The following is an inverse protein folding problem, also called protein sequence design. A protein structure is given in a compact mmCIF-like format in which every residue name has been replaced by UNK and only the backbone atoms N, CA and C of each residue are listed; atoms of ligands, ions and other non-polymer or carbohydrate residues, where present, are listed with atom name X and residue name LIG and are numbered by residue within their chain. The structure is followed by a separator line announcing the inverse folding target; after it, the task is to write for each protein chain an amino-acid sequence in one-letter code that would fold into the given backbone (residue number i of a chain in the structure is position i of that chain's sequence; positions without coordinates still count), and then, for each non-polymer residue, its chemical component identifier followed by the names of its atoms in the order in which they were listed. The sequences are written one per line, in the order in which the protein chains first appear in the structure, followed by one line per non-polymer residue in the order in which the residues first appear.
data_IF_607029061990
#
_entry.id   IF_607029061990
#
_cell.length_a   1.000
_cell.length_b   1.000
_cell.length_c   1.000
_cell.angle_alpha   90.00
_cell.angle_beta   90.00
_cell.angle_gamma   90.00
#
_symmetry.space_group_name_H-M   'P 1'
#
loop_
_entity.id
_entity.type
_entity.pdbx_description
1 polymer ?
#
# COMPACT_ATOMS: atom_id res chain seq x y z
N UNK A 1 0.60 13.21 17.15
CA UNK A 1 0.48 13.50 15.78
C UNK A 1 1.80 14.22 14.73
N UNK A 2 2.62 13.16 14.73
CA UNK A 2 3.95 13.50 13.92
C UNK A 2 3.37 14.59 12.48
N UNK A 3 2.78 15.82 12.78
CA UNK A 3 3.06 16.45 11.64
C UNK A 3 4.27 16.98 11.19
N UNK A 4 4.56 16.78 10.02
CA UNK A 4 6.28 17.52 9.62
C UNK A 4 6.42 19.15 9.87
N UNK A 5 5.62 19.58 10.91
CA UNK A 5 5.71 21.49 10.93
C UNK A 5 6.98 21.77 11.51
N UNK A 6 7.93 21.14 11.99
CA UNK A 6 9.16 21.64 12.37
C UNK A 6 10.49 20.67 11.39
N UNK A 7 10.44 19.68 10.20
CA UNK A 7 11.27 19.27 9.58
C UNK A 7 11.46 19.96 8.31
N UNK A 8 10.08 20.79 7.30
CA UNK A 8 9.79 20.62 6.15
C UNK A 8 9.36 22.11 6.23
N UNK A 9 10.21 23.14 5.50
CA UNK A 9 9.32 24.53 5.30
C UNK A 9 8.30 24.51 4.32
N UNK A 10 7.13 25.42 4.40
CA UNK A 10 6.20 25.20 2.92
C UNK A 10 6.50 25.42 2.31
N UNK A 11 7.70 26.20 1.99
CA UNK A 11 8.66 26.40 0.47
C UNK A 11 9.31 25.22 0.10
N UNK A 12 10.00 24.34 1.04
CA UNK A 12 10.47 23.01 0.29
C UNK A 12 8.94 21.67 -0.20
N UNK A 13 7.96 21.68 0.90
CA UNK A 13 6.55 21.45 0.43
C UNK A 13 6.47 21.69 -0.76
N UNK A 14 6.11 22.64 -1.47
CA UNK A 14 5.69 23.30 -2.76
C UNK A 14 6.59 23.31 -3.64
N UNK A 15 7.79 23.59 -3.79
CA UNK A 15 8.83 23.13 -4.86
C UNK A 15 9.58 22.43 -5.02
N UNK A 16 9.75 21.18 -3.84
CA UNK A 16 10.30 20.07 -3.38
C UNK A 16 9.50 19.03 -3.85
N UNK A 17 8.36 18.87 -2.73
CA UNK A 17 7.71 17.67 -2.62
C UNK A 17 6.91 17.56 -3.65
N UNK A 18 6.06 18.42 -3.96
CA UNK A 18 5.00 18.35 -4.78
C UNK A 18 5.78 17.88 -6.17
N UNK A 19 6.44 18.84 -6.76
CA UNK A 19 7.09 18.69 -7.88
C UNK A 19 7.09 17.09 -8.12
N UNK A 20 8.14 16.84 -7.09
CA UNK A 20 8.34 15.28 -6.92
C UNK A 20 7.09 14.08 -6.81
N UNK A 21 6.12 14.46 -6.38
CA UNK A 21 5.18 13.09 -6.04
C UNK A 21 4.56 13.35 -7.69
N UNK A 22 4.47 14.94 -8.17
CA UNK A 22 3.77 15.02 -9.96
C UNK A 22 4.97 14.27 -10.73
N UNK A 23 6.04 14.27 -10.98
CA UNK A 23 6.65 13.97 -11.25
C UNK A 23 6.57 12.16 -11.01
N UNK A 24 6.27 11.17 -9.81
CA UNK A 24 5.97 10.16 -10.08
C UNK A 24 4.55 9.89 -10.44
N UNK A 25 3.99 10.59 -10.45
CA UNK A 25 2.30 10.75 -10.62
C UNK A 25 2.55 10.27 -12.28
N UNK A 26 3.44 11.00 -12.89
CA UNK A 26 3.57 11.22 -14.92
C UNK A 26 4.45 10.36 -15.46
N UNK A 27 4.94 9.68 -14.58
CA UNK A 27 5.38 8.49 -14.63
C UNK A 27 4.84 6.90 -14.29
N UNK A 28 3.70 6.98 -13.87
CA UNK A 28 3.09 5.75 -14.05
C UNK A 28 2.78 4.79 -15.50
N UNK A 29 2.88 3.65 -14.87
CA UNK A 29 2.38 2.72 -16.29
C UNK A 29 1.03 2.95 -17.29
N UNK A 30 0.89 2.75 -17.84
CA UNK A 30 -0.66 2.53 -18.60
C UNK A 30 -1.55 1.72 -18.28
N UNK A 31 -1.08 1.04 -16.72
CA UNK A 31 -1.91 0.52 -16.15
C UNK A 31 -2.22 0.99 -14.92
N UNK A 32 -2.01 2.33 -14.48
CA UNK A 32 -1.82 3.01 -13.43
C UNK A 32 -1.23 2.62 -11.97
N UNK A 33 0.14 1.85 -12.57
CA UNK A 33 0.90 0.99 -11.56
C UNK A 33 2.35 2.11 -11.27
N UNK A 34 3.49 1.85 -10.52
CA UNK A 34 4.35 2.78 -10.56
C UNK A 34 5.92 1.24 -10.71
N UNK A 35 6.52 1.53 -11.45
CA UNK A 35 7.58 0.99 -11.59
C UNK A 35 8.98 1.10 -10.18
N UNK A 36 9.40 -0.28 -10.34
CA UNK A 36 10.66 -0.33 -9.19
C UNK A 36 11.28 0.57 -9.54
N UNK A 37 11.49 0.91 -10.73
CA UNK A 37 13.00 1.69 -11.13
C UNK A 37 12.84 2.64 -12.08
N UNK A 38 12.95 4.18 -12.21
CA UNK A 38 12.58 4.86 -12.64
C UNK A 38 12.59 4.61 -14.71
N UNK A 39 13.40 3.90 -14.98
CA UNK A 39 13.60 3.45 -16.74
C UNK A 39 13.31 2.16 -16.90
N UNK A 40 12.63 1.96 -15.71
CA UNK A 40 11.80 0.12 -16.56
C UNK A 40 10.42 0.27 -16.55
N UNK A 41 10.09 -0.69 -17.92
CA UNK A 41 8.98 -0.63 -18.82
C UNK A 41 8.49 -1.53 -17.58
N UNK A 42 9.10 -2.50 -16.99
CA UNK A 42 8.44 -3.94 -15.92
C UNK A 42 7.17 -3.34 -14.95
N UNK A 43 5.91 -3.70 -15.80
CA UNK A 43 4.83 -3.24 -14.72
C UNK A 43 4.22 -4.40 -14.36
N UNK A 44 5.36 -5.69 -13.78
CA UNK A 44 4.33 -6.44 -13.06
C UNK A 44 4.66 -6.85 -11.62
N UNK A 45 5.23 -5.53 -10.81
CA UNK A 45 4.83 -5.80 -9.40
C UNK A 45 3.92 -4.92 -8.78
N UNK A 46 3.30 -5.70 -8.14
CA UNK A 46 2.16 -4.88 -7.35
C UNK A 46 2.67 -5.18 -6.09
N UNK A 47 3.48 -4.75 -5.24
CA UNK A 47 3.82 -5.11 -3.99
C UNK A 47 4.36 -3.80 -3.25
N UNK A 48 3.79 -3.82 -2.15
CA UNK A 48 3.84 -2.85 -0.62
C UNK A 48 5.32 -1.91 -1.03
N UNK A 49 6.42 -2.86 -0.98
CA UNK A 49 7.86 -2.56 -1.52
C UNK A 49 7.71 -1.70 -3.08
N UNK A 50 7.59 -2.53 -3.85
CA UNK A 50 7.44 -1.88 -5.04
C UNK A 50 6.09 -2.05 -6.12
N UNK A 51 5.59 -0.77 -6.12
CA UNK A 51 4.24 -1.04 -6.91
C UNK A 51 3.22 0.06 -6.35
N UNK A 52 1.71 -0.16 -7.07
CA UNK A 52 0.76 0.72 -5.88
C UNK A 52 0.25 0.60 -4.67
N UNK A 53 0.58 -0.51 -4.41
CA UNK A 53 0.17 -0.47 -2.80
C UNK A 53 0.87 0.26 -1.94
N UNK A 54 2.25 0.39 -2.12
CA UNK A 54 3.12 1.22 -1.52
C UNK A 54 2.66 2.69 -1.71
N UNK A 55 2.29 3.24 -3.57
CA UNK A 55 1.62 4.67 -3.35
C UNK A 55 0.67 4.77 -2.91
N UNK A 56 -0.21 4.06 -3.04
CA UNK A 56 -1.62 4.20 -2.19
C UNK A 56 -1.39 5.05 -0.41
N UNK A 57 -0.43 4.24 0.50
CA UNK A 57 -0.22 4.98 1.71
C UNK A 57 0.15 6.86 1.45
N UNK A 58 1.18 6.41 0.54
CA UNK A 58 2.29 7.88 -0.41
C UNK A 58 1.07 9.18 -0.51
N UNK A 59 -0.25 8.36 -1.31
CA UNK A 59 -0.84 9.42 -1.95
C UNK A 59 -2.15 9.97 -0.96
N UNK A 60 -2.24 8.83 0.16
CA UNK A 60 -3.09 9.34 1.31
C UNK A 60 -2.53 10.37 2.06
N UNK A 61 -1.25 10.35 2.57
CA UNK A 61 -0.48 10.92 3.20
C UNK A 61 -0.53 12.29 2.38
N UNK A 62 -0.11 12.14 1.07
CA UNK A 62 -0.05 13.69 0.38
C UNK A 62 -1.38 14.71 0.37
N UNK A 63 -2.31 13.56 0.42
CA UNK A 63 -3.86 14.46 0.50
C UNK A 63 -4.10 15.05 1.78
N UNK A 64 -3.04 14.72 2.95
CA UNK A 64 -3.23 15.91 4.05
C UNK A 64 -2.63 16.54 4.17
N UNK A 65 -1.33 16.53 3.17
CA UNK A 65 -0.67 17.55 3.67
C UNK A 65 0.13 18.26 2.53
N UNK A 66 -0.21 17.70 1.59
CA UNK A 66 0.12 18.82 0.45
C UNK A 66 -1.22 19.32 -0.55
N UNK A 67 -2.10 18.24 -0.82
CA UNK A 67 -2.89 18.83 -1.69
C UNK A 67 -4.63 17.55 -1.19
N UNK A 68 -5.92 17.91 -1.09
CA UNK A 68 -6.83 17.01 -0.84
C UNK A 68 -6.90 16.06 -2.14
N UNK A 69 -6.56 16.71 -3.26
CA UNK A 69 -6.82 15.84 -4.40
C UNK A 69 -6.26 14.93 -4.99
N UNK A 70 -5.22 14.74 -4.30
CA UNK A 70 -3.88 13.28 -3.98
C UNK A 70 -4.79 12.34 -3.65
N UNK A 71 -5.83 12.35 -2.83
CA UNK A 71 -6.45 11.09 -3.01
C UNK A 71 -7.36 10.33 -3.88
N UNK A 72 -7.37 10.87 -4.84
CA UNK A 72 -7.78 10.33 -6.51
C UNK A 72 -6.91 9.30 -6.84
N UNK A 73 -5.32 9.75 -6.74
CA UNK A 73 -4.45 9.38 -6.58
C UNK A 73 -4.15 7.70 -6.51
N UNK A 74 -4.45 8.22 -4.46
CA UNK A 74 -4.53 6.76 -3.53
C UNK A 74 -5.52 5.54 -4.22
N UNK A 75 -6.85 6.50 -5.07
CA UNK A 75 -8.03 5.45 -5.09
C UNK A 75 -7.85 5.09 -6.62
N UNK A 76 -7.29 5.72 -7.35
CA UNK A 76 -6.79 5.14 -8.94
C UNK A 76 -5.36 3.54 -8.42
N UNK A 77 -4.54 3.83 -7.72
CA UNK A 77 -3.29 3.23 -7.56
C UNK A 77 -4.58 1.94 -6.65
N UNK A 78 -5.23 2.15 -5.94
CA UNK A 78 -6.02 1.28 -5.30
C UNK A 78 -6.71 0.19 -6.28
N UNK A 79 -7.29 0.80 -7.49
CA UNK A 79 -7.91 0.18 -8.45
C UNK A 79 -6.63 -0.83 -9.07
N UNK A 80 -5.44 -0.68 -8.96
CA UNK A 80 -4.56 -1.65 -9.61
C UNK A 80 -4.16 -2.79 -8.57
N UNK A 81 -4.29 -2.48 -7.22
CA UNK A 81 -4.28 -3.40 -6.49
C UNK A 81 -5.52 -4.18 -6.17
N UNK A 82 -6.30 -3.73 -6.89
CA UNK A 82 -7.50 -4.50 -6.65
C UNK A 82 -8.05 -5.45 -7.52
N UNK A 83 -7.37 -5.37 -9.24
CA UNK A 83 -7.17 -5.84 -9.97
C UNK A 83 -6.37 -7.07 -10.41
N UNK A 84 -5.46 -6.76 -9.54
CA UNK A 84 -4.06 -8.00 -9.63
C UNK A 84 -3.12 -7.67 -8.14
N UNK A 85 -3.58 -7.30 -7.50
CA UNK A 85 -2.99 -7.24 -5.96
C UNK A 85 -2.71 -8.94 -5.23
N UNK A 86 -3.70 -9.97 -5.71
CA UNK A 86 -3.57 -10.86 -5.70
C UNK A 86 -2.31 -11.32 -5.72
N UNK A 87 -0.90 -11.64 -5.45
CA UNK A 87 -0.02 -12.17 -5.42
C UNK A 87 0.33 -13.96 -5.22
N UNK A 88 0.37 -14.12 -6.28
CA UNK A 88 0.76 -15.75 -6.31
C UNK A 88 2.62 -15.52 -5.57
N UNK A 89 2.82 -14.99 -5.37
CA UNK A 89 4.37 -14.91 -4.19
C UNK A 89 3.74 -15.32 -2.89
N UNK A 90 2.08 -14.94 -2.42
CA UNK A 90 2.20 -15.44 -1.16
C UNK A 90 1.74 -14.22 -0.27
N UNK A 91 1.56 -14.39 0.70
CA UNK A 91 0.96 -12.99 1.72
C UNK A 91 1.37 -12.29 2.87
N UNK A 92 3.07 -12.62 2.60
CA UNK A 92 3.99 -11.80 2.89
C UNK A 92 3.20 -10.29 3.54
N UNK A 93 4.04 -9.17 3.98
CA UNK A 93 3.76 -7.82 4.49
C UNK A 93 4.62 -7.06 3.25
N UNK A 94 5.63 -7.52 2.98
CA UNK A 94 6.40 -6.86 2.05
C UNK A 94 6.34 -6.80 0.14
N UNK A 95 5.89 -8.11 0.10
CA UNK A 95 5.53 -8.44 -1.02
C UNK A 95 4.41 -9.31 -1.64
N UNK A 96 3.59 -9.45 -0.65
CA UNK A 96 2.69 -10.45 -0.60
C UNK A 96 0.85 -10.18 -0.47
N UNK A 97 -0.45 -10.83 -0.37
CA UNK A 97 -1.57 -10.19 -0.52
C UNK A 97 -1.59 -9.42 0.88
N UNK A 98 -1.32 -9.87 2.10
CA UNK A 98 -1.56 -9.00 3.43
C UNK A 98 -0.98 -7.74 3.29
N UNK A 99 0.31 -7.35 3.32
CA UNK A 99 0.58 -6.02 2.73
C UNK A 99 -0.11 -5.50 1.61
N UNK A 100 -0.64 -6.09 0.65
CA UNK A 100 -1.30 -5.10 -0.17
C UNK A 100 -3.06 -4.90 0.43
N UNK A 101 -3.10 -5.64 1.34
CA UNK A 101 -4.58 -5.48 2.03
C UNK A 101 -4.52 -4.27 2.44
N UNK A 102 -3.67 -3.48 3.67
CA UNK A 102 -3.39 -2.42 3.76
C UNK A 102 -3.33 -1.09 3.03
N UNK A 103 -3.37 -1.18 1.69
CA UNK A 103 -4.11 -0.34 1.00
C UNK A 103 -5.13 -0.08 0.96
N UNK A 104 -5.96 -1.07 1.19
CA UNK A 104 -7.70 -0.54 1.31
C UNK A 104 -8.22 -0.63 2.67
N UNK A 105 -7.49 -0.90 3.58
CA UNK A 105 -7.40 -0.57 4.73
C UNK A 105 -7.16 0.78 5.10
N UNK A 106 -6.14 1.62 5.16
CA UNK A 106 -5.71 3.05 4.95
C UNK A 106 -6.99 3.28 4.10
N UNK A 107 -7.56 3.44 2.93
CA UNK A 107 -7.99 3.86 2.40
C UNK A 107 -9.65 4.13 3.40
N UNK A 108 -9.91 2.63 3.61
CA UNK A 108 -11.33 2.69 4.64
C UNK A 108 -11.23 3.51 5.87
N UNK A 109 -10.14 3.83 6.06
CA UNK A 109 -9.45 4.68 7.70
C UNK A 109 -10.28 6.00 7.39
N UNK A 110 -9.27 6.12 5.96
CA UNK A 110 -9.56 7.62 5.50
C UNK A 110 -10.70 8.32 5.23
N UNK A 111 -11.48 7.79 4.03
CA UNK A 111 -12.56 7.64 3.53
C UNK A 111 -14.05 7.55 4.11
N UNK A 112 -14.06 6.28 4.59
CA UNK A 112 -14.97 5.86 5.65
C UNK A 112 -16.01 5.20 4.50
N UNK A 113 -15.34 5.11 3.53
CA UNK A 113 -16.06 4.58 2.31
C UNK A 113 -16.18 2.97 2.19
N UNK A 114 -16.87 2.16 2.48
CA UNK A 114 -17.38 0.38 2.69
C UNK A 114 -16.63 -0.22 1.20
N UNK A 115 -16.99 0.39 0.23
CA UNK A 115 -16.14 0.04 -0.71
C UNK A 115 -14.51 -0.97 -0.81
N UNK A 116 -14.18 -0.14 0.11
CA UNK A 116 -12.22 -0.48 0.87
C UNK A 116 -12.24 -1.48 1.79
N UNK A 117 -13.36 -1.30 2.66
CA UNK A 117 -13.39 -2.55 3.41
C UNK A 117 -13.92 -4.09 2.95
N UNK A 118 -14.60 -3.91 1.85
CA UNK A 118 -14.92 -5.06 1.63
C UNK A 118 -14.07 -5.74 0.41
N UNK A 119 -13.16 -4.54 -0.09
CA UNK A 119 -12.10 -4.92 -0.72
C UNK A 119 -10.99 -5.72 0.21
N UNK A 120 -10.67 -4.82 1.05
CA UNK A 120 -9.92 -5.33 2.34
C UNK A 120 -10.41 -6.66 3.27
N UNK A 121 -11.80 -7.29 3.21
CA UNK A 121 -12.33 -8.45 3.68
C UNK A 121 -11.73 -9.31 2.43
N UNK A 122 -12.08 -9.33 1.51
CA UNK A 122 -11.52 -10.35 0.30
C UNK A 122 -9.91 -10.47 0.31
N UNK A 123 -9.01 -10.01 0.76
CA UNK A 123 -7.87 -10.21 0.58
C UNK A 123 -7.38 -11.27 1.89
N UNK A 124 -8.13 -10.65 3.32
CA UNK A 124 -8.05 -11.08 4.44
C UNK A 124 -8.42 -12.91 3.79
N UNK A 125 -9.50 -12.76 3.80
CA UNK A 125 -10.46 -14.13 2.99
C UNK A 125 -9.38 -14.71 2.50
N UNK A 126 -8.45 -14.25 1.60
CA UNK A 126 -7.50 -14.63 0.41
C UNK A 126 -6.64 -15.69 1.05
N UNK A 127 -5.70 -14.57 2.42
CA UNK A 127 -4.97 -15.32 3.91
C UNK A 127 -4.79 -16.07 4.21
N UNK A 128 -6.80 -16.06 5.04
CA UNK A 128 -7.44 -16.99 5.91
C UNK A 128 -7.39 -18.54 4.81
N UNK A 129 -7.39 -18.54 3.52
CA UNK A 129 -7.48 -19.78 2.92
C UNK A 129 -6.38 -20.57 2.36
N UNK A 130 -5.19 -19.63 3.48
CA UNK A 130 -3.17 -20.63 3.40
C UNK A 130 -3.81 -21.68 3.69
N UNK A 131 -3.06 -22.93 3.08
CA UNK A 131 -1.65 -23.02 1.60
C UNK A 131 -2.36 -23.05 0.94
N UNK A 132 -3.72 -23.45 0.27
CA UNK A 132 -4.06 -23.80 -0.83
C UNK A 132 -3.74 -23.09 -2.07
N UNK A 133 -3.01 -21.79 -2.01
CA UNK A 133 -2.75 -21.01 -2.98
C UNK A 133 -1.21 -20.82 -2.73
N UNK A 134 -0.41 -21.30 -1.92
CA UNK A 134 0.82 -20.75 -1.95
C UNK A 134 1.89 -21.46 -3.36
N UNK A 135 2.75 -20.62 -3.55
CA UNK A 135 3.69 -21.89 -4.78
C UNK A 135 4.82 -21.99 -4.44
N UNK A 136 5.50 -21.10 -2.85
CA UNK A 136 6.59 -21.04 -2.37
C UNK A 136 6.89 -20.81 -0.90
N UNK A 137 7.54 -21.12 -0.39
CA UNK A 137 7.99 -20.86 1.37
C UNK A 137 8.35 -19.52 1.33
N UNK A 138 8.04 -18.47 2.32
CA UNK A 138 8.31 -16.86 2.85
C UNK A 138 9.99 -17.20 2.39
N UNK A 139 10.42 -16.02 1.59
CA UNK A 139 11.58 -15.63 1.77
C UNK A 139 12.93 -16.07 3.01
N UNK A 140 11.70 -15.53 4.27
CA UNK A 140 12.29 -15.50 5.60
C UNK A 140 11.36 -15.86 6.27
N UNK A 141 11.23 -17.52 6.20
CA UNK A 141 9.94 -17.59 7.00
C UNK A 141 9.21 -17.16 8.71
N UNK A 142 10.39 -17.06 9.41
CA UNK A 142 9.74 -16.17 10.29
C UNK A 142 9.59 -14.55 10.59
N UNK A 143 10.37 -14.15 9.86
CA UNK A 143 10.54 -12.67 9.68
C UNK A 143 9.41 -11.70 9.93
N UNK A 144 9.48 -10.47 10.14
CA UNK A 144 7.73 -9.84 10.02
C UNK A 144 7.72 -9.38 8.76
N UNK A 145 8.36 -9.04 7.94
CA UNK A 145 8.28 -8.79 6.59
C UNK A 145 8.39 -9.80 5.38
N UNK A 146 8.83 -10.82 5.56
CA UNK A 146 8.75 -11.77 4.77
C UNK A 146 8.34 -13.42 5.05
N UNK A 147 7.82 -13.35 6.26
CA UNK A 147 7.26 -14.61 7.07
C UNK A 147 6.00 -14.09 7.62
N UNK A 148 5.47 -15.73 7.96
CA UNK A 148 4.71 -15.94 8.96
C UNK A 148 4.52 -14.95 9.97
N UNK A 149 4.93 -14.08 10.45
CA UNK A 149 5.21 -13.46 11.74
C UNK A 149 4.54 -11.81 11.31
N UNK A 150 4.48 -11.96 9.93
CA UNK A 150 4.01 -10.61 8.94
C UNK A 150 2.51 -10.94 9.08
N UNK A 151 2.19 -12.01 8.51
CA UNK A 151 0.57 -12.84 8.55
C UNK A 151 -0.21 -12.68 9.68
N UNK A 152 0.25 -13.14 11.04
CA UNK A 152 -0.03 -13.20 12.01
C UNK A 152 0.12 -11.85 12.81
N UNK A 153 0.77 -10.91 12.48
CA UNK A 153 0.65 -9.49 13.08
C UNK A 153 -0.53 -9.09 12.31
N UNK A 154 -0.50 -9.09 11.21
CA UNK A 154 -1.79 -8.85 10.39
C UNK A 154 -3.49 -9.21 10.21
N UNK A 155 -3.23 -10.61 10.93
CA UNK A 155 -4.47 -11.15 11.23
C UNK A 155 -4.68 -10.83 12.90
N UNK A 156 -3.65 -9.80 13.52
CA UNK A 156 -4.22 -9.61 14.79
C UNK A 156 -4.66 -8.29 14.62
N UNK A 157 -3.99 -7.26 13.90
CA UNK A 157 -4.14 -6.14 13.27
C UNK A 157 -5.65 -5.77 12.89
N UNK A 158 -6.30 -6.92 11.75
CA UNK A 158 -7.77 -6.43 11.69
C UNK A 158 -8.68 -7.10 12.36
N UNK A 159 -8.26 -7.32 13.53
CA UNK A 159 -9.59 -7.86 14.47
C UNK A 159 -9.91 -5.80 14.69
N UNK A 160 -9.61 -4.76 14.54
CA UNK A 160 -9.80 -3.60 14.71
C UNK A 160 -9.44 -2.71 13.77
N UNK A 161 -10.11 -2.59 12.36
CA UNK A 161 -10.09 -1.89 11.71
C UNK A 161 -9.69 -0.60 11.79
N UNK A 162 -10.13 0.30 12.55
CA UNK A 162 -10.02 1.66 12.63
C UNK A 162 -8.68 1.87 13.37
N UNK A 163 -7.59 1.05 13.80
CA UNK A 163 -6.67 1.07 14.47
C UNK A 163 -5.48 0.48 13.46
N UNK A 164 -5.69 -0.41 12.58
CA UNK A 164 -5.39 -0.99 11.63
C UNK A 164 -3.64 -0.14 10.94
N UNK A 165 -2.86 -0.84 11.23
CA UNK A 165 -1.74 0.39 10.25
C UNK A 165 -0.04 -0.68 9.81
N UNK A 166 -0.11 -0.50 8.59
CA UNK A 166 0.83 -0.84 8.84
C UNK A 166 2.59 -0.72 9.04
N UNK A 167 3.17 -2.11 9.73
CA UNK A 167 4.22 -2.04 10.76
C UNK A 167 5.24 -1.13 10.52
N UNK A 168 5.57 0.14 11.24
CA UNK A 168 6.83 0.54 10.61
C UNK A 168 6.61 1.41 9.74
N UNK A 169 5.29 1.58 9.26
CA UNK A 169 5.51 2.18 7.66
C UNK A 169 4.42 3.98 8.05
N UNK A 170 3.30 3.33 8.45
CA UNK A 170 1.83 4.06 8.41
C UNK A 170 2.02 4.51 10.24
N UNK A 171 1.87 6.18 10.20
CA UNK A 171 1.65 6.85 11.35
C UNK A 171 0.74 7.81 11.66
#
# INVERSE_FOLDING_TARGET
MVLCSNVIEETELYNIVRPTLEYLIDNRSSRGNFPALWYSENDMLVQWCHGAPGFVQLFIKASEVVDPSYMNYAIEAAEVVWNIGLLTKGYTLCHGVAGNAYSFLALFRKTGDRKHLLRATGFIEWCLTYPRFEREEPDRPYSLLKGYTGLLYFFTDVKDISTTSFPGYEL
#
